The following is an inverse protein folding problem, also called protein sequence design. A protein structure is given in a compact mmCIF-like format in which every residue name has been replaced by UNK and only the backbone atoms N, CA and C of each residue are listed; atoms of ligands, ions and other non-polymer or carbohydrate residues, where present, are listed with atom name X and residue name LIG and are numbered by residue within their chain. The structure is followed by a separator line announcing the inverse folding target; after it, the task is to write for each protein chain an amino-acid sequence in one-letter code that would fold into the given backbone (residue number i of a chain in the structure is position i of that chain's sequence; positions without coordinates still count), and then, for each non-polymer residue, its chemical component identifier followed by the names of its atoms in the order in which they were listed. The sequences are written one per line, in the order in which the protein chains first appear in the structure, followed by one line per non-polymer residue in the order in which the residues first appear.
data_IF_843620819880
#
_entry.id   IF_843620819880
#
_cell.length_a   1.000
_cell.length_b   1.000
_cell.length_c   1.000
_cell.angle_alpha   90.00
_cell.angle_beta   90.00
_cell.angle_gamma   90.00
#
_symmetry.space_group_name_H-M   'P 1'
#
loop_
_entity.id
_entity.type
_entity.pdbx_description
1 polymer ?
#
# COMPACT_ATOMS: atom_id res chain seq x y z
N UNK A 1 -14.64 -10.84 -14.65
CA UNK A 1 -13.92 -9.67 -14.06
C UNK A 1 -14.17 -8.39 -14.72
N UNK A 2 -14.85 -7.68 -14.44
CA UNK A 2 -15.64 -6.31 -15.19
C UNK A 2 -14.35 -5.44 -15.08
N UNK A 3 -14.06 -4.77 -16.34
CA UNK A 3 -13.44 -3.26 -16.74
C UNK A 3 -13.66 -2.47 -15.65
N UNK A 4 -12.89 -1.88 -14.15
CA UNK A 4 -13.35 -1.15 -13.88
C UNK A 4 -12.93 0.34 -13.59
N UNK A 5 -11.30 0.24 -14.60
CA UNK A 5 -10.93 1.53 -14.80
C UNK A 5 -9.20 1.50 -16.00
N UNK A 6 -9.65 2.33 -16.96
CA UNK A 6 -8.78 2.62 -17.98
C UNK A 6 -8.25 4.06 -17.70
N UNK A 7 -6.55 3.83 -18.43
CA UNK A 7 -5.97 4.95 -18.13
C UNK A 7 -4.44 5.04 -18.67
N UNK A 8 -3.65 5.35 -18.44
CA UNK A 8 -2.12 5.61 -18.62
C UNK A 8 -1.50 5.63 -17.00
N UNK A 9 0.31 5.30 -17.29
CA UNK A 9 1.02 5.82 -16.40
C UNK A 9 1.76 7.02 -16.86
N UNK A 10 1.15 8.27 -16.12
CA UNK A 10 1.89 9.62 -16.70
C UNK A 10 3.20 9.78 -16.44
N UNK A 11 3.71 10.66 -16.71
CA UNK A 11 5.53 10.89 -16.62
C UNK A 11 5.32 11.55 -15.04
N UNK A 12 4.72 12.28 -14.90
CA UNK A 12 4.65 13.19 -13.52
C UNK A 12 3.90 12.10 -12.47
N UNK A 13 3.78 11.01 -12.05
CA UNK A 13 3.69 10.04 -11.36
C UNK A 13 4.54 8.68 -11.70
N UNK A 14 5.60 8.66 -11.81
CA UNK A 14 6.85 7.71 -12.19
C UNK A 14 7.78 8.77 -11.33
N UNK A 15 8.79 7.40 -10.84
CA UNK A 15 9.76 7.84 -9.81
C UNK A 15 11.43 7.62 -10.09
N UNK A 16 11.98 7.78 -9.53
CA UNK A 16 13.77 7.91 -10.06
C UNK A 16 13.97 6.14 -10.76
N UNK A 17 12.71 5.60 -10.12
CA UNK A 17 13.21 4.03 -11.06
C UNK A 17 12.87 3.89 -12.54
N UNK A 18 12.21 5.13 -12.66
CA UNK A 18 11.59 5.55 -14.46
C UNK A 18 10.18 4.56 -14.57
N UNK A 19 9.81 4.28 -13.64
CA UNK A 19 8.13 3.63 -14.02
C UNK A 19 7.43 4.26 -12.77
N UNK A 20 6.01 3.96 -12.50
CA UNK A 20 5.34 4.39 -11.89
C UNK A 20 5.40 4.30 -10.29
N UNK A 21 5.13 4.89 -9.72
CA UNK A 21 5.12 4.86 -7.98
C UNK A 21 4.04 4.56 -7.64
N UNK A 22 4.63 3.46 -6.52
CA UNK A 22 3.84 3.02 -5.60
C UNK A 22 2.24 3.39 -5.16
N UNK A 23 2.43 4.48 -4.64
CA UNK A 23 1.53 5.84 -4.89
C UNK A 23 0.46 5.79 -6.31
N UNK A 24 0.57 5.89 -7.16
CA UNK A 24 0.39 5.55 -7.94
C UNK A 24 -0.68 4.76 -8.48
N UNK A 25 0.20 3.55 -8.62
CA UNK A 25 -0.83 2.02 -8.22
C UNK A 25 -1.57 1.91 -7.61
N UNK A 26 -1.75 2.67 -6.23
CA UNK A 26 -2.99 2.35 -5.27
C UNK A 26 -3.40 3.52 -5.78
N UNK A 27 -3.49 4.81 -5.86
CA UNK A 27 -4.69 5.98 -6.52
C UNK A 27 -5.91 5.13 -7.50
N UNK A 28 -4.71 4.36 -8.65
CA UNK A 28 -5.35 3.89 -9.58
C UNK A 28 -6.54 3.20 -9.38
N UNK A 29 -5.65 2.08 -8.42
CA UNK A 29 -6.57 1.16 -8.06
C UNK A 29 -8.21 1.42 -7.01
N UNK A 30 -8.02 2.53 -6.15
CA UNK A 30 -9.00 3.17 -5.73
C UNK A 30 -9.83 4.15 -6.43
N UNK A 31 -9.39 4.06 -7.72
CA UNK A 31 -10.34 4.59 -8.96
C UNK A 31 -11.66 3.66 -9.04
N UNK A 32 -10.82 2.57 -9.41
CA UNK A 32 -11.56 1.19 -9.56
C UNK A 32 -11.94 1.04 -8.85
N UNK A 33 -12.30 0.99 -7.21
CA UNK A 33 -12.95 0.91 -6.13
C UNK A 33 -14.12 1.81 -6.22
N UNK A 34 -13.99 3.38 -7.06
CA UNK A 34 -15.16 4.22 -7.42
C UNK A 34 -16.06 3.60 -7.90
N UNK A 35 -15.88 3.00 -9.70
CA UNK A 35 -15.90 1.91 -10.42
C UNK A 35 -17.10 0.59 -9.73
N UNK A 36 -16.17 0.25 -9.02
CA UNK A 36 -16.81 -0.73 -8.41
C UNK A 36 -17.89 -0.74 -7.67
N UNK A 37 -17.88 0.64 -6.82
CA UNK A 37 -19.18 1.04 -6.18
C UNK A 37 -20.49 1.41 -6.89
N UNK A 38 -20.29 1.66 -7.84
CA UNK A 38 -21.46 1.95 -9.10
C UNK A 38 -22.00 0.82 -9.21
N UNK A 39 -21.40 -0.24 -9.52
CA UNK A 39 -21.63 -1.29 -9.94
C UNK A 39 -22.50 -2.37 -8.51
N UNK A 40 -21.91 -2.12 -7.56
CA UNK A 40 -22.92 -2.73 -6.59
C UNK A 40 -24.24 -1.99 -6.55
N UNK A 41 -24.19 -1.29 -6.98
CA UNK A 41 -25.31 -0.42 -6.28
C UNK A 41 -25.24 1.17 -5.78
N UNK A 42 -23.93 1.81 -5.05
CA UNK A 42 -23.59 2.54 -4.22
C UNK A 42 -23.02 3.52 -5.44
N UNK A 43 -24.15 3.89 -6.24
CA UNK A 43 -23.47 5.19 -7.02
C UNK A 43 -23.55 6.13 -6.09
N UNK A 44 -22.24 6.99 -5.95
CA UNK A 44 -22.09 8.21 -5.65
C UNK A 44 -21.43 8.30 -3.98
N UNK A 45 -20.75 6.52 -3.53
CA UNK A 45 -20.28 6.21 -2.93
C UNK A 45 -19.17 7.55 -2.06
N UNK A 46 -18.84 7.81 -2.98
CA UNK A 46 -17.41 8.82 -2.89
C UNK A 46 -18.11 10.27 -3.09
N UNK A 47 -19.06 10.40 -3.23
CA UNK A 47 -19.80 12.09 -3.29
C UNK A 47 -19.85 12.80 -2.10
N UNK A 48 -19.49 14.16 -1.82
CA UNK A 48 -19.62 14.72 -0.52
C UNK A 48 -21.44 14.69 0.14
N UNK A 49 -22.06 14.22 -0.35
CA UNK A 49 -23.34 13.74 0.36
C UNK A 49 -23.80 12.90 -0.18
N UNK A 50 -22.74 11.84 0.02
CA UNK A 50 -22.83 10.47 -0.15
C UNK A 50 -23.75 10.06 1.50
N UNK A 51 -24.78 9.06 1.26
CA UNK A 51 -25.39 8.48 2.67
C UNK A 51 -24.56 7.35 2.92
N UNK A 52 -23.89 6.79 2.00
CA UNK A 52 -22.94 5.45 2.50
C UNK A 52 -21.62 5.76 1.55
N UNK A 53 -20.73 4.86 2.24
CA UNK A 53 -19.36 4.64 1.00
C UNK A 53 -18.95 3.61 1.89
N UNK A 54 -17.26 3.05 1.32
CA UNK A 54 -16.41 2.27 1.31
C UNK A 54 -15.77 2.96 2.22
N UNK A 55 -15.12 2.69 3.41
CA UNK A 55 -14.12 2.55 4.07
C UNK A 55 -12.86 1.48 3.96
N UNK A 56 -11.84 1.63 3.44
CA UNK A 56 -10.92 0.75 3.76
C UNK A 56 -10.09 0.12 5.11
N UNK A 57 -10.29 -1.09 5.51
CA UNK A 57 -9.63 -1.54 7.01
C UNK A 57 -7.99 -2.39 6.56
N UNK A 58 -8.02 -3.05 4.82
CA UNK A 58 -6.27 -3.29 5.08
C UNK A 58 -6.58 -3.23 3.48
N UNK A 59 -5.19 -2.96 2.76
CA UNK A 59 -4.90 -3.37 1.17
C UNK A 59 -3.78 -4.16 1.10
N UNK A 60 -3.83 -5.53 0.67
CA UNK A 60 -2.79 -6.27 0.36
C UNK A 60 -2.59 -5.92 -1.35
N UNK A 61 -0.98 -5.46 -1.25
CA UNK A 61 -0.82 -5.19 -3.04
C UNK A 61 0.55 -5.88 -3.31
N UNK A 62 0.35 -6.57 -4.67
CA UNK A 62 1.64 -6.90 -5.01
C UNK A 62 2.05 -6.22 -7.09
N UNK A 63 2.98 -6.19 -6.85
CA UNK A 63 3.83 -5.27 -7.93
C UNK A 63 4.57 -6.55 -8.72
N UNK A 64 4.16 -6.74 -9.73
CA UNK A 64 4.64 -7.55 -10.63
C UNK A 64 4.78 -7.45 -11.58
N UNK A 65 5.14 -6.32 -12.66
CA UNK A 65 5.91 -5.85 -13.67
C UNK A 65 5.55 -4.28 -13.52
N UNK A 66 6.83 -3.80 -14.19
CA UNK A 66 6.90 -1.80 -14.01
C UNK A 66 5.81 -1.47 -15.18
N UNK A 67 5.16 -0.14 -14.95
CA UNK A 67 4.77 0.46 -15.75
C UNK A 67 5.64 1.43 -15.76
N UNK A 68 5.85 2.04 -17.28
CA UNK A 68 6.56 3.25 -17.94
C UNK A 68 6.08 3.85 -18.02
N UNK A 69 6.45 5.13 -18.14
CA UNK A 69 6.06 6.55 -18.53
C UNK A 69 5.06 6.60 -20.18
N UNK A 70 3.65 7.03 -20.24
CA UNK A 70 2.72 6.48 -20.93
C UNK A 70 2.22 5.45 -21.35
N UNK A 71 2.52 4.07 -20.68
CA UNK A 71 2.21 2.98 -20.79
C UNK A 71 0.60 2.89 -20.44
N UNK A 72 -0.31 1.86 -21.70
CA UNK A 72 -1.34 2.07 -21.41
C UNK A 72 -1.75 0.76 -20.21
N UNK A 73 -2.70 1.33 -19.13
CA UNK A 73 -3.21 0.31 -18.35
C UNK A 73 -4.49 0.66 -18.00
N UNK A 74 -4.89 -1.02 -17.74
CA UNK A 74 -6.45 -1.41 -17.66
C UNK A 74 -6.32 -1.66 -15.84
N UNK A 75 -7.35 -1.62 -15.53
CA UNK A 75 -7.70 -2.49 -14.31
C UNK A 75 -9.22 -3.14 -14.22
N UNK A 76 -9.21 -4.38 -14.09
CA UNK A 76 -10.61 -5.28 -14.00
C UNK A 76 -10.31 -5.74 -12.51
N UNK A 77 -12.13 -5.91 -11.93
CA UNK A 77 -12.13 -6.95 -10.73
C UNK A 77 -13.17 -7.05 -10.37
N UNK A 78 -13.62 -7.33 -9.20
CA UNK A 78 -14.65 -7.85 -8.95
C UNK A 78 -14.01 -8.16 -7.42
N UNK A 79 -15.71 -9.00 -6.54
CA UNK A 79 -15.93 -9.37 -5.29
C UNK A 79 -15.68 -10.88 -5.20
N UNK A 80 -14.13 -10.80 -4.51
CA UNK A 80 -13.84 -12.21 -3.77
C UNK A 80 -14.70 -13.20 -2.79
N UNK A 81 -15.11 -12.38 -2.14
CA UNK A 81 -15.87 -12.37 -0.86
C UNK A 81 -16.56 -11.25 0.01
N UNK A 82 -17.81 -11.57 0.62
CA UNK A 82 -18.23 -10.34 1.99
C UNK A 82 -19.29 -11.29 2.67
N UNK A 83 -19.37 -10.44 3.62
CA UNK A 83 -20.10 -10.60 4.72
C UNK A 83 -20.99 -9.46 4.90
N UNK A 84 -22.08 -9.79 6.30
CA UNK A 84 -23.10 -8.31 6.04
C UNK A 84 -23.13 -6.86 6.03
N UNK A 85 -21.76 -6.67 6.32
CA UNK A 85 -21.16 -4.99 6.36
C UNK A 85 -19.89 -4.89 5.81
N UNK A 86 -18.95 -5.90 5.50
CA UNK A 86 -17.80 -5.56 4.64
C UNK A 86 -17.86 -6.29 3.23
N UNK A 87 -16.64 -6.02 2.09
CA UNK A 87 -16.37 -7.00 0.96
C UNK A 87 -14.69 -6.90 1.16
N UNK A 88 -14.21 -8.28 0.68
CA UNK A 88 -13.04 -8.10 0.06
C UNK A 88 -13.27 -8.12 -2.01
N UNK A 89 -12.30 -6.84 -2.25
CA UNK A 89 -12.72 -6.56 -3.56
C UNK A 89 -11.14 -6.75 -4.19
N UNK A 90 -10.78 -7.33 -5.04
CA UNK A 90 -10.00 -8.21 -6.03
C UNK A 90 -9.60 -7.28 -7.66
N UNK A 91 -8.66 -6.62 -7.36
CA UNK A 91 -8.26 -5.87 -8.73
C UNK A 91 -6.90 -6.54 -9.44
N UNK A 92 -6.86 -6.21 -10.83
CA UNK A 92 -5.94 -6.99 -11.59
C UNK A 92 -5.72 -5.54 -12.63
N UNK A 93 -4.47 -4.98 -12.28
CA UNK A 93 -4.26 -3.96 -13.26
C UNK A 93 -2.87 -4.95 -14.33
N UNK A 94 -2.92 -4.37 -15.42
CA UNK A 94 -2.71 -4.64 -16.71
C UNK A 94 -2.16 -3.96 -17.97
N UNK A 95 -1.16 -3.96 -18.12
CA UNK A 95 -0.81 -3.44 -19.77
C UNK A 95 -1.74 -4.51 -20.80
N UNK A 96 -2.23 -3.93 -21.84
CA UNK A 96 -2.94 -4.69 -22.76
C UNK A 96 -2.08 -5.41 -23.49
N UNK A 97 -0.96 -5.41 -24.24
CA UNK A 97 -0.29 -6.15 -24.59
C UNK A 97 0.85 -6.93 -23.92
N UNK A 98 0.55 -7.13 -22.64
CA UNK A 98 1.50 -7.99 -21.80
C UNK A 98 0.88 -9.00 -21.18
N UNK A 99 1.42 -10.49 -21.38
CA UNK A 99 0.17 -11.26 -20.69
C UNK A 99 0.20 -11.46 -18.92
N UNK A 100 1.70 -11.14 -18.42
CA UNK A 100 1.92 -11.21 -17.13
C UNK A 100 0.98 -9.45 -16.31
N UNK A 101 -0.06 -9.48 -15.45
CA UNK A 101 -0.39 -8.45 -14.49
C UNK A 101 0.28 -7.44 -14.26
N UNK A 102 0.34 -6.09 -14.14
CA UNK A 102 1.58 -5.24 -13.52
C UNK A 102 1.24 -4.83 -12.35
N UNK A 103 0.20 -4.75 -11.49
CA UNK A 103 -0.38 -5.25 -10.22
C UNK A 103 -1.54 -6.08 -9.99
N UNK A 104 -1.05 -6.28 -8.56
CA UNK A 104 -2.83 -7.32 -8.17
C UNK A 104 -2.99 -6.39 -6.76
N UNK A 105 -4.14 -5.89 -6.77
CA UNK A 105 -4.48 -5.53 -5.36
C UNK A 105 -5.57 -6.40 -4.35
N UNK A 106 -5.91 -6.37 -3.64
CA UNK A 106 -6.98 -7.00 -2.51
C UNK A 106 -7.36 -5.41 -1.44
N UNK A 107 -8.52 -5.33 -1.92
CA UNK A 107 -8.99 -4.34 -0.39
C UNK A 107 -10.25 -5.05 0.49
N UNK A 108 -9.83 -5.00 1.54
CA UNK A 108 -10.77 -5.23 2.84
C UNK A 108 -11.80 -3.57 3.29
N UNK A 109 -13.05 -4.07 2.84
CA UNK A 109 -13.72 -2.36 2.81
C UNK A 109 -14.93 -2.55 3.95
N UNK A 110 -15.44 -1.77 4.18
CA UNK A 110 -16.36 -1.90 5.43
C UNK A 110 -17.62 -0.68 4.77
N UNK A 111 -18.57 -1.23 4.26
CA UNK A 111 -19.65 -0.39 4.19
C UNK A 111 -20.20 0.44 5.79
N UNK A 112 -20.12 1.41 5.39
CA UNK A 112 -20.31 2.77 6.35
C UNK A 112 -20.73 4.08 5.83
N UNK A 113 -21.04 4.87 7.14
CA UNK A 113 -21.88 6.32 6.94
C UNK A 113 -20.27 6.85 6.83
N UNK A 114 -20.28 7.59 5.68
CA UNK A 114 -19.12 8.78 5.58
C UNK A 114 -18.39 9.20 6.76
N UNK A 115 -19.69 10.14 6.95
CA UNK A 115 -19.40 11.21 8.23
C UNK A 115 -18.60 10.53 9.86
N UNK A 116 -20.04 9.85 10.47
CA UNK A 116 -19.80 8.96 11.14
C UNK A 116 -18.77 7.80 11.65
N UNK A 117 -18.91 6.98 10.24
CA UNK A 117 -18.37 6.13 10.00
C UNK A 117 -18.55 4.53 10.50
N UNK A 118 -19.26 4.76 11.28
CA UNK A 118 -20.17 3.38 12.03
C UNK A 118 -20.59 2.67 10.79
N UNK A 119 -19.98 1.39 10.50
CA UNK A 119 -20.60 0.39 9.41
C UNK A 119 -21.75 -0.11 9.80
N UNK A 120 -22.38 -0.77 8.85
CA UNK A 120 -23.71 -0.74 8.87
C UNK A 120 -24.17 -2.30 7.50
N UNK A 121 -24.90 -2.89 7.59
CA UNK A 121 -25.38 -3.69 7.14
C UNK A 121 -25.76 -3.50 5.63
N UNK A 122 -25.53 -4.18 4.54
CA UNK A 122 -25.88 -4.05 2.88
C UNK A 122 -27.06 -4.21 2.79
N UNK A 123 -27.78 -2.79 2.17
CA UNK A 123 -29.35 -3.25 1.60
C UNK A 123 -28.77 -4.34 0.54
N UNK A 124 -30.68 -5.07 0.73
CA UNK A 124 -30.44 -6.35 -0.16
C UNK A 124 -30.20 -5.55 -1.51
N UNK A 125 -30.35 -4.82 -2.47
CA UNK A 125 -30.03 -4.32 -4.01
C UNK A 125 -28.82 -4.80 -4.13
N UNK A 126 -28.21 -4.41 -3.09
CA UNK A 126 -26.61 -4.68 -3.10
C UNK A 126 -25.95 -5.91 -2.68
N UNK A 127 -26.58 -6.44 -1.96
CA UNK A 127 -26.21 -8.27 -1.93
C UNK A 127 -26.18 -8.58 -3.59
N UNK A 128 -27.53 -8.63 -3.45
CA UNK A 128 -27.55 -8.97 -5.01
C UNK A 128 -26.58 -8.48 -6.35
N UNK A 129 -26.14 -7.27 -6.07
CA UNK A 129 -24.80 -7.09 -6.85
C UNK A 129 -23.67 -7.72 -6.70
N UNK A 130 -23.65 -7.43 -5.29
CA UNK A 130 -22.27 -7.95 -4.95
C UNK A 130 -22.05 -9.65 -5.52
N UNK A 131 -23.15 -10.12 -5.27
CA UNK A 131 -23.25 -11.96 -5.83
C UNK A 131 -23.13 -11.81 -7.42
N UNK A 132 -23.51 -10.93 -8.22
CA UNK A 132 -23.54 -11.05 -9.43
C UNK A 132 -21.78 -10.35 -10.01
N UNK A 133 -21.15 -9.96 -9.04
CA UNK A 133 -19.87 -9.42 -9.01
C UNK A 133 -18.59 -10.23 -8.74
N UNK A 134 -18.84 -11.94 -8.11
CA UNK A 134 -18.18 -12.64 -7.07
C UNK A 134 -17.22 -13.11 -8.53
N UNK A 135 -16.20 -13.03 -7.92
CA UNK A 135 -15.11 -13.96 -8.65
C UNK A 135 -14.03 -14.53 -7.65
N UNK A 136 -13.64 -16.00 -8.00
CA UNK A 136 -12.59 -16.26 -7.73
C UNK A 136 -11.22 -15.71 -7.77
N UNK A 137 -10.34 -15.36 -6.77
CA UNK A 137 -9.12 -14.39 -7.07
C UNK A 137 -7.92 -15.10 -7.44
N UNK A 138 -7.44 -14.43 -8.32
CA UNK A 138 -6.48 -14.99 -9.64
C UNK A 138 -5.18 -15.36 -9.05
N UNK A 139 -4.54 -16.74 -8.88
CA UNK A 139 -3.09 -17.05 -8.16
C UNK A 139 -2.39 -16.06 -8.03
N UNK A 140 -2.39 -14.87 -9.57
CA UNK A 140 -1.23 -13.63 -9.17
C UNK A 140 -1.76 -12.98 -7.86
N UNK A 141 -3.22 -12.80 -7.60
CA UNK A 141 -3.69 -11.70 -6.33
C UNK A 141 -3.55 -12.78 -5.09
N UNK A 142 -2.99 -13.89 -4.90
CA UNK A 142 -2.85 -15.02 -3.65
C UNK A 142 -1.15 -13.78 -3.25
N UNK A 143 -1.11 -13.68 -1.88
CA UNK A 143 0.41 -13.44 -1.32
C UNK A 143 1.15 -14.37 -1.41
N UNK A 144 2.36 -14.01 -1.82
CA UNK A 144 3.53 -14.82 -2.01
C UNK A 144 4.47 -14.66 -0.71
N UNK A 145 4.83 -13.21 -0.03
CA UNK A 145 6.24 -13.49 0.48
C UNK A 145 5.81 -12.67 1.86
N UNK A 146 4.38 -12.03 1.94
CA UNK A 146 3.61 -11.94 3.26
C UNK A 146 2.69 -13.09 3.59
N UNK A 147 2.65 -13.05 4.45
CA UNK A 147 1.56 -14.19 5.25
C UNK A 147 0.12 -13.47 5.85
N UNK A 148 -0.74 -14.00 6.19
CA UNK A 148 -1.75 -13.94 6.53
C UNK A 148 -1.17 -13.75 8.21
N UNK A 149 -1.69 -12.75 8.60
CA UNK A 149 -1.26 -12.65 10.28
C UNK A 149 -2.42 -11.91 11.16
N UNK A 150 -3.02 -12.18 12.07
CA UNK A 150 -3.32 -10.81 13.11
C UNK A 150 -2.87 -9.80 13.60
N UNK A 151 -3.60 -8.74 13.16
CA UNK A 151 -3.05 -7.06 13.69
C UNK A 151 -2.39 -7.09 14.83
N UNK A 152 -1.65 -6.33 14.70
CA UNK A 152 -0.75 -6.42 16.45
C UNK A 152 -1.49 -5.36 17.51
N UNK A 153 -1.70 -5.39 18.32
CA UNK A 153 -2.89 -4.36 19.34
C UNK A 153 -1.60 -3.44 19.95
N UNK A 154 -0.36 -3.72 20.27
CA UNK A 154 0.45 -2.91 20.85
C UNK A 154 1.12 -1.94 20.13
N UNK A 155 0.72 -1.48 18.88
CA UNK A 155 1.65 -0.75 17.99
C UNK A 155 1.14 0.87 18.85
N UNK A 156 2.39 1.37 18.72
CA UNK A 156 2.41 2.92 19.72
C UNK A 156 4.05 3.26 19.72
N UNK A 157 4.09 4.54 20.05
CA UNK A 157 5.45 5.46 20.20
C UNK A 157 6.19 4.61 21.11
N UNK A 158 5.48 4.63 21.82
CA UNK A 158 6.40 3.78 23.28
C UNK A 158 7.27 2.63 23.09
N UNK A 159 6.27 1.56 22.28
CA UNK A 159 6.48 0.30 22.17
C UNK A 159 7.45 0.71 20.79
N UNK A 160 7.51 1.36 20.11
CA UNK A 160 9.07 1.76 19.03
C UNK A 160 10.09 2.32 19.34
N UNK A 161 10.13 3.35 20.40
CA UNK A 161 10.93 3.57 21.06
C UNK A 161 11.70 2.67 22.00
N UNK A 162 10.46 1.56 22.71
CA UNK A 162 11.27 0.40 23.33
C UNK A 162 11.86 -0.86 22.29
N UNK A 163 11.65 -0.70 21.22
CA UNK A 163 12.34 -1.78 20.33
C UNK A 163 13.13 -0.77 19.38
N UNK A 164 13.49 0.15 19.73
CA UNK A 164 14.34 1.29 18.88
C UNK A 164 14.45 1.00 17.41
N UNK A 165 13.24 0.99 17.15
CA UNK A 165 12.33 1.43 15.70
C UNK A 165 13.12 2.62 15.29
N UNK A 166 14.01 2.67 13.91
CA UNK A 166 14.34 4.43 13.19
C UNK A 166 13.19 4.86 12.67
N UNK A 167 13.52 6.27 12.69
CA UNK A 167 12.21 7.53 12.50
C UNK A 167 13.00 7.32 11.19
N UNK A 168 12.54 7.99 10.38
CA UNK A 168 12.35 7.44 9.02
C UNK A 168 11.77 8.67 7.75
N UNK A 169 10.39 8.74 8.55
CA UNK A 169 9.90 10.10 8.31
C UNK A 169 9.00 10.72 9.31
N UNK A 170 8.97 11.86 9.16
CA UNK A 170 8.12 13.30 9.51
C UNK A 170 7.39 13.77 8.67
N UNK A 171 5.77 14.10 9.04
CA UNK A 171 5.23 15.26 8.10
C UNK A 171 4.25 15.57 8.53
N UNK A 172 3.32 15.98 7.85
CA UNK A 172 1.47 16.33 7.80
C UNK A 172 1.09 16.10 6.53
N UNK A 173 -0.27 15.61 7.40
CA UNK A 173 -1.27 15.23 5.97
C UNK A 173 -1.57 16.68 5.32
N UNK A 174 -1.73 16.58 3.96
CA UNK A 174 -2.07 17.87 3.38
C UNK A 174 -3.49 17.66 2.92
N UNK A 175 -4.28 19.11 2.53
CA UNK A 175 -5.24 18.84 1.38
C UNK A 175 -5.25 17.53 0.33
N UNK A 176 -4.38 17.20 -0.18
CA UNK A 176 -4.31 16.38 -1.42
C UNK A 176 -4.18 14.94 -0.69
N UNK A 177 -3.93 14.79 0.69
CA UNK A 177 -3.98 13.70 1.55
C UNK A 177 -4.82 13.41 2.14
N UNK A 178 -6.32 13.76 1.73
CA UNK A 178 -7.71 13.18 2.25
C UNK A 178 -8.82 13.18 0.99
N UNK A 179 -9.51 12.95 1.12
CA UNK A 179 -10.61 12.44 0.87
C UNK A 179 -11.71 13.67 0.81
N UNK A 180 -12.63 13.51 0.03
CA UNK A 180 -14.42 14.34 0.56
C UNK A 180 -14.62 14.21 1.09
N UNK A 181 -14.41 13.24 2.11
CA UNK A 181 -14.77 13.44 3.66
C UNK A 181 -13.74 13.89 4.96
N UNK A 182 -12.73 14.32 4.10
CA UNK A 182 -11.66 15.27 5.06
C UNK A 182 -10.99 14.00 5.86
N UNK A 183 -10.84 12.38 5.34
CA UNK A 183 -10.17 11.79 5.59
C UNK A 183 -9.27 11.24 4.90
N UNK A 184 -8.25 10.57 5.52
CA UNK A 184 -6.91 10.11 4.85
C UNK A 184 -7.34 9.13 3.84
N UNK A 185 -6.56 9.28 2.66
CA UNK A 185 -7.21 8.66 1.10
C UNK A 185 -6.26 7.17 1.17
N UNK A 186 -7.13 6.54 0.75
CA UNK A 186 -5.78 4.59 0.44
C UNK A 186 -4.85 4.81 -0.03
N UNK A 187 -4.89 5.55 -1.18
CA UNK A 187 -3.36 5.77 -1.53
C UNK A 187 -2.23 6.48 -0.71
N UNK A 188 -2.73 7.55 0.04
CA UNK A 188 -1.51 8.16 1.17
C UNK A 188 -0.66 7.25 2.11
N UNK A 189 -1.20 6.03 2.81
CA UNK A 189 -0.13 5.66 3.32
C UNK A 189 0.84 4.86 2.64
N UNK A 190 0.60 3.89 1.56
CA UNK A 190 1.93 3.47 0.70
C UNK A 190 2.60 4.72 -0.05
N UNK A 191 1.66 5.74 -0.34
CA UNK A 191 2.81 7.16 -1.34
C UNK A 191 3.80 7.59 0.07
N UNK A 192 3.38 7.44 0.99
CA UNK A 192 4.02 8.91 2.27
C UNK A 192 5.47 7.39 3.27
N UNK A 193 5.22 6.42 3.40
CA UNK A 193 5.68 5.26 3.11
C UNK A 193 7.14 5.26 2.37
N UNK A 194 7.01 5.28 0.82
CA UNK A 194 7.88 5.46 -0.14
C UNK A 194 8.13 6.80 -0.09
N UNK A 195 7.88 7.57 0.53
CA UNK A 195 8.64 9.07 0.42
C UNK A 195 9.77 9.13 1.43
N UNK A 196 9.43 8.36 2.54
CA UNK A 196 10.10 8.37 3.79
C UNK A 196 10.99 7.58 3.80
N UNK A 197 10.45 6.33 3.60
CA UNK A 197 11.60 5.01 3.60
C UNK A 197 13.29 5.06 2.99
N UNK A 198 13.02 5.77 1.84
CA UNK A 198 14.43 6.31 1.70
C UNK A 198 15.59 6.37 3.14
N UNK A 199 15.05 7.29 4.20
CA UNK A 199 15.61 7.51 5.21
C UNK A 199 16.29 6.54 6.15
N UNK A 200 15.53 5.11 5.39
CA UNK A 200 16.10 4.40 6.55
C UNK A 200 17.02 3.17 6.17
N UNK A 201 18.31 3.62 6.60
CA UNK A 201 19.59 3.36 6.39
C UNK A 201 19.98 2.13 6.84
N UNK A 202 19.57 2.05 8.00
CA UNK A 202 19.46 0.46 8.38
C UNK A 202 18.75 -0.49 7.31
N UNK A 203 18.04 -0.58 7.21
CA UNK A 203 17.05 -1.46 6.15
C UNK A 203 17.77 -1.47 4.98
N UNK A 204 18.18 -0.44 4.30
CA UNK A 204 18.88 0.09 2.91
C UNK A 204 20.22 0.77 3.20
N UNK A 205 21.55 0.49 3.54
CA UNK A 205 22.64 0.51 3.56
C UNK A 205 23.00 1.12 2.60
N UNK A 206 23.07 0.41 1.04
CA UNK A 206 23.38 0.50 0.37
C UNK A 206 23.14 1.51 -0.63
N UNK A 207 21.73 1.80 -0.63
CA UNK A 207 21.07 2.93 -1.12
C UNK A 207 21.08 4.40 -0.57
N UNK A 208 21.24 4.69 1.06
CA UNK A 208 21.60 5.62 1.78
C UNK A 208 23.13 6.21 1.21
N UNK A 209 24.12 5.00 1.06
CA UNK A 209 25.03 5.16 0.79
C UNK A 209 25.40 6.10 -0.88
N UNK A 210 24.74 5.45 -1.64
CA UNK A 210 24.57 6.11 -3.36
C UNK A 210 24.13 7.00 -3.07
N UNK A 211 22.95 7.38 -2.42
CA UNK A 211 22.47 9.08 -2.12
C UNK A 211 23.38 10.06 -1.54
N UNK A 212 24.87 9.56 -1.32
CA UNK A 212 25.39 10.54 -0.60
C UNK A 212 27.15 10.62 -1.57
N UNK A 213 26.76 9.86 -2.80
CA UNK A 213 28.05 9.63 -3.94
C UNK A 213 27.55 10.77 -4.80
N UNK A 214 28.26 10.75 -5.49
CA UNK A 214 28.90 12.32 -6.57
C UNK A 214 28.33 11.04 -8.13
N UNK A 215 28.15 9.97 -7.95
CA UNK A 215 28.34 9.04 -9.06
C UNK A 215 26.42 9.23 -9.45
N UNK A 216 25.69 9.57 -8.78
CA UNK A 216 23.99 9.42 -8.90
C UNK A 216 23.54 7.78 -8.61
N UNK A 217 22.57 8.01 -8.52
CA UNK A 217 21.54 7.04 -7.99
C UNK A 217 21.78 5.90 -9.07
N UNK A 218 22.62 4.68 -8.77
CA UNK A 218 22.79 3.70 -9.40
C UNK A 218 22.13 2.45 -8.77
N UNK A 219 22.03 2.62 -7.25
CA UNK A 219 21.00 0.78 -7.23
C UNK A 219 19.95 1.66 -5.97
N UNK A 220 18.61 1.45 -5.96
CA UNK A 220 17.41 1.82 -5.32
C UNK A 220 16.21 0.36 -4.92
N UNK A 221 15.58 0.79 -4.00
CA UNK A 221 14.78 -0.29 -2.73
C UNK A 221 13.50 -0.23 -4.10
N UNK A 222 13.37 -1.72 -4.19
CA UNK A 222 11.87 -1.86 -5.15
C UNK A 222 10.86 -2.70 -4.26
N UNK A 223 9.94 -2.15 -3.71
CA UNK A 223 8.44 -2.91 -3.20
C UNK A 223 7.98 -3.81 -4.18
N UNK A 224 7.56 -5.36 -3.54
CA UNK A 224 7.72 -6.20 -4.05
C UNK A 224 6.19 -6.55 -3.79
N UNK A 225 5.46 -6.75 -2.78
CA UNK A 225 4.40 -6.56 -2.26
C UNK A 225 4.38 -6.35 -0.74
N UNK A 226 3.23 -5.62 -0.62
CA UNK A 226 2.71 -4.85 0.75
C UNK A 226 1.48 -5.18 1.14
N UNK A 227 1.32 -4.89 2.65
CA UNK A 227 -0.16 -4.94 3.31
C UNK A 227 -0.11 -3.89 3.92
N UNK A 228 -1.00 -3.26 4.15
CA UNK A 228 -1.44 -1.80 5.07
C UNK A 228 -2.57 -2.14 5.65
N UNK A 229 -2.70 -1.84 6.76
CA UNK A 229 -4.14 -2.30 7.94
C UNK A 229 -4.24 -0.70 8.55
N UNK A 230 -5.06 -0.05 7.71
CA UNK A 230 -5.65 1.61 8.53
C UNK A 230 -6.24 1.17 9.98
N UNK A 231 -5.70 2.05 10.64
CA UNK A 231 -6.21 2.13 12.05
C UNK A 231 -7.25 3.26 12.47
N UNK A 232 -6.65 4.43 12.23
CA UNK A 232 -7.15 5.63 12.18
C UNK A 232 -6.69 6.39 10.59
N UNK A 233 -7.67 7.43 10.16
CA UNK A 233 -8.07 8.06 9.63
C UNK A 233 -7.43 9.42 9.76
N UNK A 234 -6.20 9.65 9.60
CA UNK A 234 -5.52 11.51 9.84
C UNK A 234 -6.98 12.45 9.07
N UNK A 235 -6.65 13.30 9.36
CA UNK A 235 -7.40 15.18 8.62
C UNK A 235 -6.16 15.70 8.24
N UNK A 236 -6.51 16.28 7.02
CA UNK A 236 -5.90 17.46 7.18
C UNK A 236 -5.31 18.66 8.01
N UNK A 237 -4.15 18.59 8.01
CA UNK A 237 -3.46 19.90 8.94
C UNK A 237 -2.66 18.73 10.48
N UNK A 238 -2.90 17.54 10.66
CA UNK A 238 -2.22 16.26 11.28
C UNK A 238 -1.01 16.05 11.01
N UNK A 239 -0.47 15.73 11.88
CA UNK A 239 1.06 15.42 11.90
C UNK A 239 1.42 13.84 12.08
N UNK A 240 2.45 13.14 11.38
CA UNK A 240 2.79 11.84 11.52
C UNK A 240 4.59 12.28 11.57
N UNK A 241 4.59 10.45 11.94
CA UNK A 241 6.01 10.02 12.68
C UNK A 241 5.99 8.51 11.72
N UNK A 242 7.04 8.28 10.99
CA UNK A 242 7.17 6.81 10.67
C UNK A 242 8.17 6.02 11.34
N UNK A 243 8.14 5.19 11.83
CA UNK A 243 8.89 3.86 12.69
C UNK A 243 8.86 2.99 12.00
N UNK A 244 10.39 2.76 11.84
CA UNK A 244 10.66 1.50 10.66
C UNK A 244 11.89 0.42 11.39
N UNK A 245 11.54 -0.72 11.23
CA UNK A 245 12.36 -1.84 11.39
C UNK A 245 12.40 -3.27 10.50
N UNK A 246 13.21 -4.02 10.30
CA UNK A 246 13.68 -4.83 9.61
C UNK A 246 12.95 -6.28 10.26
N UNK A 247 12.47 -6.80 9.85
CA UNK A 247 11.83 -8.56 10.28
C UNK A 247 12.38 -9.45 9.89
N UNK A 248 13.18 -9.52 8.75
CA UNK A 248 13.88 -10.44 8.08
C UNK A 248 14.39 -9.91 6.88
N UNK A 249 15.61 -10.77 6.53
CA UNK A 249 16.80 -10.12 5.07
C UNK A 249 17.13 -11.69 5.31
N UNK A 250 17.44 -11.76 3.80
CA UNK A 250 18.03 -12.57 2.59
C UNK A 250 18.99 -11.93 1.58
N UNK A 251 19.78 -12.78 1.05
CA UNK A 251 20.83 -11.87 -0.37
C UNK A 251 19.47 -11.18 -0.95
N UNK A 252 18.61 -11.94 -1.02
CA UNK A 252 17.32 -11.39 -2.64
C UNK A 252 16.39 -9.95 -1.97
N UNK A 253 15.95 -10.75 -0.44
CA UNK A 253 14.63 -9.72 -0.19
C UNK A 253 14.94 -9.09 1.58
N UNK A 254 14.03 -8.30 1.70
CA UNK A 254 14.40 -7.90 3.03
C UNK A 254 12.99 -7.71 3.41
N UNK A 255 12.62 -7.98 4.61
CA UNK A 255 11.38 -7.67 4.74
C UNK A 255 10.85 -6.58 6.29
N UNK A 256 10.19 -6.03 6.04
CA UNK A 256 10.04 -3.99 6.43
C UNK A 256 8.65 -4.21 7.14
N UNK A 257 8.64 -3.55 8.57
CA UNK A 257 7.57 -3.05 9.16
C UNK A 257 7.82 -1.34 9.01
N UNK A 258 6.61 -0.67 8.65
CA UNK A 258 6.63 1.00 8.93
C UNK A 258 5.14 0.54 10.22
N UNK A 259 5.42 1.41 11.36
CA UNK A 259 4.27 2.30 12.27
C UNK A 259 4.34 3.61 11.73
N UNK A 260 3.34 3.53 11.50
CA UNK A 260 2.69 5.24 11.23
C UNK A 260 1.73 5.70 12.18
N UNK A 261 2.58 6.61 13.27
CA UNK A 261 1.89 7.30 14.38
C UNK A 261 1.66 8.94 14.43
N UNK A 262 0.28 8.82 15.07
CA UNK A 262 0.12 10.23 15.33
C UNK A 262 1.24 10.79 16.86
N UNK A 263 2.23 11.70 16.49
CA UNK A 263 3.43 12.49 16.63
C UNK A 263 2.52 12.86 18.24
N UNK A 264 1.77 13.44 18.44
CA UNK A 264 0.82 13.68 19.62
C UNK A 264 0.01 12.80 20.44
N UNK A 265 -0.37 11.69 20.31
CA UNK A 265 -0.54 10.87 21.19
C UNK A 265 0.35 9.63 21.12
N UNK A 266 0.85 9.23 20.13
CA UNK A 266 1.33 8.04 20.06
C UNK A 266 0.74 6.54 19.00
N UNK A 267 -0.36 7.16 19.28
CA UNK A 267 -1.12 5.98 18.58
C UNK A 267 -1.31 5.58 16.92
N UNK A 268 -1.72 4.70 16.57
CA UNK A 268 -1.24 4.19 14.77
C UNK A 268 -2.04 5.20 14.06
N UNK A 269 -1.48 5.84 12.96
CA UNK A 269 -2.60 6.00 11.70
C UNK A 269 -3.19 5.08 11.24
N UNK A 270 -1.46 4.16 10.85
CA UNK A 270 -1.56 2.66 10.25
C UNK A 270 -0.16 2.25 10.32
N UNK A 271 -0.73 0.87 9.81
CA UNK A 271 0.52 0.00 9.56
C UNK A 271 0.79 -0.47 8.24
N UNK A 272 2.32 -1.07 7.86
CA UNK A 272 2.55 -1.58 6.67
C UNK A 272 3.24 -2.19 7.00
N UNK A 273 3.51 -3.59 6.35
CA UNK A 273 4.85 -4.41 6.30
C UNK A 273 4.77 -4.45 4.44
N UNK A 274 6.18 -4.62 4.40
CA UNK A 274 6.48 -4.78 2.47
C UNK A 274 7.89 -5.77 2.75
N UNK A 275 7.71 -6.54 1.66
CA UNK A 275 8.47 -7.27 1.02
C UNK A 275 9.26 -6.35 -0.51
N UNK A 276 10.52 -6.02 -0.16
CA UNK A 276 11.72 -5.34 -0.79
C UNK A 276 12.69 -5.82 -1.34
N UNK A 277 13.36 -5.77 -2.43
CA UNK A 277 14.79 -5.81 -3.17
C UNK A 277 15.11 -4.80 -3.64
N UNK A 278 16.54 -4.61 -3.46
CA UNK A 278 17.17 -4.04 -4.10
C UNK A 278 17.71 -4.05 -5.60
N UNK A 279 17.57 -3.27 -6.17
CA UNK A 279 17.73 -3.04 -8.02
C UNK A 279 18.95 -2.29 -8.52
N UNK A 280 19.69 -3.15 -9.08
CA UNK A 280 20.46 -2.69 -9.58
C UNK A 280 19.99 -1.25 -11.25
N UNK A 281 19.99 -0.32 -10.97
CA UNK A 281 18.83 0.49 -11.99
C UNK A 281 20.30 0.64 -13.44
N UNK A 282 21.33 0.40 -13.40
CA UNK A 282 21.89 0.14 -14.69
C UNK A 282 21.87 -0.87 -15.15
N UNK A 283 21.73 -2.00 -14.49
CA UNK A 283 21.29 -3.59 -15.36
C UNK A 283 20.24 -4.11 -15.35
N UNK A 284 19.37 -2.78 -14.63
CA UNK A 284 17.63 -2.99 -14.28
C UNK A 284 17.48 -4.64 -13.95
N UNK A 285 17.62 -5.11 -12.93
CA UNK A 285 17.42 -6.56 -12.34
C UNK A 285 18.02 -6.47 -10.52
N UNK A 286 17.21 -7.69 -10.15
CA UNK A 286 17.28 -7.42 -8.69
C UNK A 286 19.10 -7.67 -8.33
N UNK A 287 19.95 -7.24 -7.36
CA UNK A 287 20.82 -6.95 -6.84
C UNK A 287 21.27 -7.63 -5.56
N UNK A 288 21.80 -8.68 -5.35
CA UNK A 288 22.15 -9.70 -4.04
C UNK A 288 22.70 -8.56 -2.95
N UNK A 289 22.19 -8.72 -1.83
CA UNK A 289 23.47 -8.13 -0.98
C UNK A 289 24.52 -9.16 -0.66
N UNK A 290 25.98 -8.46 -0.41
CA UNK A 290 27.19 -8.83 -0.20
C UNK A 290 26.77 -9.89 1.00
N UNK A 291 27.97 -10.59 1.17
CA UNK A 291 28.04 -11.17 2.74
C UNK A 291 28.03 -10.35 3.68
N UNK A 292 28.87 -8.89 3.42
CA UNK A 292 29.02 -8.58 5.03
C UNK A 292 27.62 -7.42 5.39
N UNK A 293 26.87 -7.15 4.46
CA UNK A 293 25.52 -6.18 4.29
C UNK A 293 24.89 -7.49 5.02
N UNK A 294 24.62 -8.80 4.06
CA UNK A 294 23.82 -9.21 4.35
C UNK A 294 23.59 -9.74 6.72
N UNK A 295 24.82 -9.77 6.73
CA UNK A 295 25.14 -10.20 8.26
C UNK A 295 24.71 -8.79 8.95
N UNK A 296 24.75 -7.69 8.58
CA UNK A 296 24.26 -6.51 9.42
C UNK A 296 22.97 -6.41 9.37
N UNK A 297 22.32 -6.51 7.95
CA UNK A 297 20.70 -6.79 7.97
C UNK A 297 20.26 -7.98 8.94
N UNK A 298 21.07 -9.01 9.09
CA UNK A 298 20.29 -9.76 9.88
C UNK A 298 20.68 -9.56 11.49
N UNK A 299 21.63 -9.16 11.57
CA UNK A 299 21.71 -8.29 13.17
C UNK A 299 20.69 -6.94 13.43
N UNK A 300 20.17 -6.64 12.84
CA UNK A 300 19.27 -5.56 12.37
C UNK A 300 17.79 -5.86 12.60
N UNK A 301 17.03 -7.15 12.42
CA UNK A 301 16.29 -7.30 12.43
C UNK A 301 15.60 -8.10 13.64
N UNK A 302 13.97 -7.09 14.00
CA UNK A 302 13.94 -7.10 15.15
C UNK A 302 13.12 -8.47 15.25
N UNK A 303 12.68 -8.98 16.33
CA UNK A 303 11.52 -10.50 16.43
C UNK A 303 10.60 -10.00 17.28
N UNK A 304 9.74 -10.29 16.38
CA UNK A 304 7.66 -10.27 16.99
C UNK A 304 7.90 -8.93 16.42
N UNK A 305 8.51 -8.46 15.70
CA UNK A 305 8.01 -7.02 15.09
C UNK A 305 6.74 -7.59 14.16
N UNK A 306 5.45 -6.68 14.07
CA UNK A 306 4.61 -6.86 12.86
C UNK A 306 3.61 -5.59 13.03
N UNK A 307 2.67 -6.09 12.05
CA UNK A 307 1.65 -4.87 11.71
C UNK A 307 0.65 -4.75 12.57
#
# INVERSE_FOLDING_TARGET
METLWRGNANAWECDELGHLNVRAYAAKAWEAIGTLSDRIGMRGAFAANATATLIPRELHVRFLAEARPGAPLEIAGGVADWDDRTLEAVLVMRQPDRDRPTATFRFQLAHADPVYRSVFAWPDRARTALEALRIQPPPEAAPRGLKPAAPAEDVSRARADALGLAEVGIGRFGPADVDIFGRMRPDTPIGKVSDGVVHFATGFPEEWTAHSSDEGLRVAGALLEARVLYRRFATAGEGFVMRSGLTAASEKVRSLVHWVLDPATGEPWWTMEGVACLMDLDERRLRPADPDTLKALKAACIEGLAV
#
